data_IF_431782614510
#
_entry.id   IF_431782614510
#
_cell.length_a   1.000
_cell.length_b   1.000
_cell.length_c   1.000
_cell.angle_alpha   90.00
_cell.angle_beta   90.00
_cell.angle_gamma   90.00
#
_symmetry.space_group_name_H-M   'P 1'
#
loop_
_entity.id
_entity.type
_entity.pdbx_description
1 polymer ?
#
# COMPACT_ATOMS: atom_id res chain seq x y z
N UNK A 1 10.60 -9.47 1.50
CA UNK A 1 8.71 -9.42 1.43
C UNK A 1 8.00 -8.59 1.93
N UNK A 2 7.64 -7.39 1.59
CA UNK A 2 6.37 -6.53 2.27
C UNK A 2 5.02 -6.65 2.60
N UNK A 3 4.71 -6.30 3.49
CA UNK A 3 3.00 -6.27 3.92
C UNK A 3 2.31 -5.59 3.46
N UNK A 4 0.95 -5.69 2.81
CA UNK A 4 -0.04 -4.60 2.48
C UNK A 4 -0.07 -3.15 2.69
N UNK A 5 0.43 -2.89 4.22
CA UNK A 5 0.09 -1.59 4.90
C UNK A 5 1.74 -1.43 5.02
N UNK A 6 2.54 -1.79 4.46
CA UNK A 6 3.57 -0.95 4.41
C UNK A 6 3.93 -0.86 2.96
N UNK A 7 3.31 -1.51 1.90
CA UNK A 7 3.22 -1.08 0.22
C UNK A 7 2.40 0.57 0.57
N UNK A 8 1.09 0.25 1.55
CA UNK A 8 0.38 1.95 0.80
C UNK A 8 0.72 2.82 1.62
N UNK A 9 2.12 2.76 2.98
CA UNK A 9 2.23 3.93 3.32
C UNK A 9 3.25 4.34 2.44
N UNK A 10 4.30 2.63 2.02
CA UNK A 10 5.58 3.55 1.28
C UNK A 10 4.81 4.24 -0.28
N UNK A 11 3.64 4.24 -0.63
CA UNK A 11 3.46 4.53 -1.60
C UNK A 11 2.16 5.81 -1.34
N UNK A 12 1.81 6.06 -0.52
CA UNK A 12 1.42 7.61 0.05
C UNK A 12 2.63 8.94 0.06
N UNK A 13 3.78 7.86 0.87
CA UNK A 13 5.28 8.66 1.44
C UNK A 13 5.72 8.99 -0.11
N UNK A 14 5.93 8.28 -1.27
CA UNK A 14 6.06 8.44 -2.66
C UNK A 14 5.41 9.40 -2.61
N UNK A 15 4.23 9.79 -2.98
CA UNK A 15 2.88 10.77 -3.75
C UNK A 15 3.22 12.01 -2.46
N UNK A 16 3.53 11.94 -1.77
CA UNK A 16 3.52 13.08 -0.21
C UNK A 16 5.23 13.72 -0.56
N UNK A 17 6.09 13.02 -1.32
CA UNK A 17 7.44 13.49 -1.66
C UNK A 17 7.23 14.05 -2.81
N UNK A 18 6.54 13.72 -4.46
CA UNK A 18 6.14 14.05 -4.92
C UNK A 18 5.55 15.87 -5.09
N UNK A 19 4.80 15.56 -3.78
CA UNK A 19 4.00 17.02 -3.87
C UNK A 19 4.82 18.02 -3.25
N UNK A 20 5.55 17.43 -2.26
CA UNK A 20 6.82 18.68 -1.20
C UNK A 20 7.36 19.55 -2.55
N UNK A 21 7.90 18.35 -3.53
CA UNK A 21 9.16 19.26 -4.58
C UNK A 21 8.60 20.06 -5.07
N UNK A 22 7.06 20.11 -5.44
CA UNK A 22 5.91 21.18 -6.07
C UNK A 22 5.63 22.13 -5.00
N UNK A 23 5.43 22.44 -4.03
CA UNK A 23 4.96 22.91 -3.17
C UNK A 23 5.34 23.82 -1.62
N UNK A 24 6.71 23.00 -1.61
CA UNK A 24 7.61 23.47 -1.11
C UNK A 24 8.80 24.39 -1.23
N UNK A 25 9.74 25.12 -1.27
CA UNK A 25 10.70 26.15 -1.61
C UNK A 25 11.66 25.86 -0.51
N UNK A 26 11.71 25.22 0.48
CA UNK A 26 12.87 25.26 1.79
C UNK A 26 13.55 23.48 1.25
N UNK A 27 14.69 23.72 0.86
CA UNK A 27 15.15 23.18 0.68
C UNK A 27 15.88 21.91 1.32
N UNK A 28 16.06 22.29 3.11
CA UNK A 28 16.04 21.47 4.29
C UNK A 28 15.13 20.86 4.06
N UNK A 29 13.48 21.07 4.27
CA UNK A 29 12.61 20.50 4.14
C UNK A 29 12.08 19.48 3.42
N UNK A 30 12.66 19.64 2.46
CA UNK A 30 12.46 18.42 1.11
C UNK A 30 13.86 17.47 1.27
N UNK A 31 14.48 17.30 1.72
CA UNK A 31 15.62 17.07 1.66
C UNK A 31 15.41 16.21 3.42
N UNK A 32 14.97 16.53 4.11
CA UNK A 32 14.33 15.65 5.51
C UNK A 32 13.15 14.50 4.98
N UNK A 33 12.50 15.09 4.39
CA UNK A 33 11.09 14.30 3.56
C UNK A 33 11.78 13.14 2.46
N UNK A 34 12.47 13.22 1.86
CA UNK A 34 13.27 13.18 0.84
C UNK A 34 13.76 11.51 1.93
N UNK A 35 14.84 11.73 3.04
CA UNK A 35 15.60 11.12 3.68
C UNK A 35 14.57 10.20 4.53
N UNK A 36 13.86 10.62 4.91
CA UNK A 36 12.75 10.00 5.30
C UNK A 36 11.62 9.17 4.63
N UNK A 37 11.83 9.20 3.44
CA UNK A 37 10.73 8.12 2.50
C UNK A 37 11.88 7.32 2.09
N UNK A 38 13.00 7.87 2.01
CA UNK A 38 14.34 6.62 1.29
C UNK A 38 14.35 5.80 2.70
N UNK A 39 14.27 6.23 3.79
CA UNK A 39 14.71 5.32 4.94
C UNK A 39 13.72 3.91 4.77
N UNK A 40 12.70 4.11 4.50
CA UNK A 40 11.46 3.17 4.37
C UNK A 40 12.00 1.85 3.76
N UNK A 41 12.80 2.22 2.42
CA UNK A 41 13.18 0.90 1.96
C UNK A 41 14.29 0.44 2.48
N UNK A 42 14.79 0.90 3.68
CA UNK A 42 15.82 0.03 5.06
C UNK A 42 14.49 -0.59 5.62
N UNK A 43 13.59 -0.17 5.94
CA UNK A 43 12.89 -0.70 7.21
C UNK A 43 11.80 -2.09 6.80
N UNK A 44 12.12 -1.84 5.07
CA UNK A 44 10.98 -3.17 4.75
C UNK A 44 11.97 -3.95 4.07
N UNK A 45 13.13 -3.82 3.67
CA UNK A 45 14.12 -4.51 3.61
C UNK A 45 14.48 -4.65 2.19
N UNK A 46 13.80 -3.86 1.12
CA UNK A 46 14.04 -4.03 -0.35
C UNK A 46 15.05 -2.87 -0.75
N UNK A 47 15.44 -2.24 0.07
CA UNK A 47 16.97 -0.99 -0.61
C UNK A 47 17.56 -1.69 -1.33
N UNK A 48 17.77 -3.03 -1.60
CA UNK A 48 18.96 -3.58 -2.72
C UNK A 48 18.41 -4.43 -3.67
N UNK A 49 16.59 -4.37 -3.85
CA UNK A 49 15.99 -5.13 -4.72
C UNK A 49 16.03 -3.76 -6.37
N UNK A 50 15.72 -4.36 -7.18
CA UNK A 50 16.00 -3.53 -8.64
C UNK A 50 14.75 -2.40 -8.71
N UNK A 51 13.07 -2.94 -8.07
CA UNK A 51 12.27 -2.17 -7.87
C UNK A 51 12.60 -1.25 -7.29
N UNK A 52 12.98 -1.21 -6.18
CA UNK A 52 13.59 -0.09 -5.04
C UNK A 52 14.28 0.67 -6.03
N UNK A 53 15.13 -0.04 -6.46
CA UNK A 53 16.07 1.05 -7.21
C UNK A 53 15.69 2.40 -8.13
N UNK A 54 15.26 1.43 -9.32
CA UNK A 54 14.29 2.20 -10.26
C UNK A 54 13.17 2.91 -9.62
N UNK A 55 12.36 2.94 -8.78
CA UNK A 55 11.34 3.67 -8.28
C UNK A 55 12.17 4.77 -7.47
N UNK A 56 13.50 4.68 -6.71
CA UNK A 56 14.55 5.82 -6.46
C UNK A 56 15.04 6.54 -7.29
N UNK A 57 15.62 6.19 -8.40
CA UNK A 57 16.01 6.87 -9.62
C UNK A 57 14.58 7.43 -10.05
N UNK A 58 14.06 6.41 -10.34
CA UNK A 58 12.24 7.90 -11.19
C UNK A 58 12.14 9.27 -10.38
N UNK A 59 12.08 8.73 -9.01
CA UNK A 59 11.38 9.98 -8.11
C UNK A 59 12.16 10.55 -7.56
N UNK A 60 13.90 10.53 -7.89
CA UNK A 60 14.77 11.49 -7.29
C UNK A 60 14.85 12.67 -8.47
N UNK A 61 14.69 12.15 -9.81
CA UNK A 61 14.33 12.67 -10.83
C UNK A 61 13.17 14.31 -10.72
N UNK A 62 13.87 15.84 -10.35
CA UNK A 62 12.87 16.68 -10.25
C UNK A 62 11.30 16.96 -11.18
N UNK A 63 11.20 16.00 -12.24
CA UNK A 63 10.06 16.12 -12.96
C UNK A 63 9.13 14.49 -12.76
N UNK A 64 9.43 14.52 -11.66
CA UNK A 64 8.73 12.83 -11.53
C UNK A 64 7.12 13.34 -11.41
N UNK A 65 6.19 12.81 -11.43
CA UNK A 65 4.93 13.17 -11.32
C UNK A 65 4.29 11.74 -10.68
N UNK A 66 3.16 11.93 -10.12
CA UNK A 66 2.08 10.98 -9.41
C UNK A 66 2.15 9.56 -10.79
N UNK A 67 1.86 9.55 -11.96
CA UNK A 67 1.70 8.72 -12.60
C UNK A 67 2.19 8.14 -13.18
N UNK A 68 4.16 8.88 -13.42
CA UNK A 68 5.07 8.10 -13.37
C UNK A 68 5.57 7.44 -12.37
N UNK A 69 5.45 7.77 -10.92
CA UNK A 69 5.60 7.17 -10.17
C UNK A 69 5.05 5.99 -9.43
N UNK A 70 3.37 5.72 -10.23
CA UNK A 70 2.53 4.82 -10.18
C UNK A 70 3.20 3.49 -11.30
N UNK A 71 3.75 3.66 -12.26
CA UNK A 71 3.96 2.88 -12.95
C UNK A 71 5.35 1.85 -12.17
N UNK A 72 6.58 2.88 -11.26
CA UNK A 72 7.40 1.86 -10.45
C UNK A 72 6.85 1.35 -9.55
N UNK A 73 5.32 1.78 -8.94
CA UNK A 73 5.10 1.05 -7.97
C UNK A 73 4.84 -0.08 -7.86
N UNK A 74 4.52 -0.55 -8.75
CA UNK A 74 3.75 -1.70 -9.60
C UNK A 74 4.99 -3.05 -9.51
N UNK A 75 6.05 -2.08 -9.85
CA UNK A 75 7.12 -3.07 -9.62
C UNK A 75 7.26 -3.59 -8.15
N UNK A 76 7.03 -2.61 -7.02
CA UNK A 76 7.15 -3.01 -5.48
C UNK A 76 6.16 -3.47 -5.19
N UNK A 77 4.52 -3.53 -6.34
CA UNK A 77 3.80 -4.65 -5.77
C UNK A 77 4.56 -6.18 -5.80
N UNK A 78 4.75 -6.64 -7.02
CA UNK A 78 5.37 -8.06 -6.91
C UNK A 78 6.15 -8.54 -5.62
N UNK A 79 6.56 -7.90 -4.90
CA UNK A 79 7.21 -7.73 -3.73
C UNK A 79 6.60 -7.99 -2.05
N UNK A 80 5.40 -7.76 -2.59
CA UNK A 80 4.13 -7.51 -1.61
C UNK A 80 3.70 -9.23 -1.08
N UNK A 81 3.94 -9.22 0.14
CA UNK A 81 3.05 -10.49 0.06
C UNK A 81 0.85 -10.31 0.61
N UNK A 82 0.23 -10.78 -0.79
CA UNK A 82 -0.69 -10.24 -0.26
C UNK A 82 -2.06 -10.95 0.79
N UNK A 83 -2.72 -9.94 0.82
CA UNK A 83 -3.34 -10.50 1.72
C UNK A 83 -4.24 -12.02 2.09
N UNK A 84 -3.51 -12.80 2.65
CA UNK A 84 -4.43 -14.21 2.44
C UNK A 84 -5.98 -14.59 2.92
N UNK A 85 -6.79 -14.60 1.87
CA UNK A 85 -8.34 -14.80 1.81
C UNK A 85 -8.40 -16.20 2.66
N UNK A 86 -9.14 -15.87 3.52
CA UNK A 86 -9.99 -17.02 4.37
C UNK A 86 -10.72 -17.69 3.37
N UNK A 87 -10.95 -19.12 3.81
CA UNK A 87 -11.70 -19.92 2.84
C UNK A 87 -13.25 -20.11 3.47
N UNK A 88 -14.07 -19.88 2.65
CA UNK A 88 -15.59 -20.09 3.18
C UNK A 88 -15.93 -20.69 4.05
N UNK A 89 -14.87 -21.92 4.56
CA UNK A 89 -15.06 -22.77 5.98
C UNK A 89 -14.75 -21.83 7.06
N UNK A 90 -13.35 -21.37 6.75
CA UNK A 90 -13.30 -20.23 8.26
C UNK A 90 -13.67 -19.61 8.62
N UNK A 91 -14.19 -18.71 7.49
CA UNK A 91 -15.60 -17.35 7.29
C UNK A 91 -16.55 -17.97 8.49
N UNK A 92 -16.95 -19.62 7.25
CA UNK A 92 -17.96 -19.68 8.43
C UNK A 92 -17.65 -19.70 9.96
N UNK A 93 -16.94 -20.15 10.31
CA UNK A 93 -16.29 -20.52 11.50
C UNK A 93 -15.81 -18.93 12.53
N UNK A 94 -16.03 -18.20 12.19
CA UNK A 94 -15.83 -16.63 12.10
C UNK A 94 -17.22 -16.12 12.50
N UNK A 95 -18.05 -16.53 12.06
CA UNK A 95 -19.72 -16.02 12.13
C UNK A 95 -20.61 -16.79 12.27
N UNK A 96 -20.03 -17.82 13.48
CA UNK A 96 -21.13 -19.03 14.05
C UNK A 96 -22.55 -18.66 14.65
N UNK A 97 -22.45 -17.30 14.65
CA UNK A 97 -23.21 -16.81 15.65
C UNK A 97 -24.73 -16.02 14.13
N UNK A 98 -24.43 -16.39 13.36
CA UNK A 98 -24.72 -15.19 12.32
C UNK A 98 -25.39 -16.65 11.51
N UNK A 99 -27.03 -16.08 11.06
CA UNK A 99 -27.72 -17.37 10.70
C UNK A 99 -26.98 -16.95 8.80
N UNK A 100 -26.42 -15.65 8.24
CA UNK A 100 -26.18 -15.41 7.17
C UNK A 100 -24.73 -14.67 6.82
N UNK A 101 -23.42 -15.53 6.72
CA UNK A 101 -22.18 -15.12 6.78
C UNK A 101 -22.41 -14.14 5.11
N UNK A 102 -21.66 -12.75 5.82
CA UNK A 102 -21.37 -11.55 4.82
C UNK A 102 -20.29 -12.59 3.49
N UNK A 103 -20.76 -11.91 2.27
CA UNK A 103 -19.95 -12.53 1.48
C UNK A 103 -18.48 -11.63 1.13
N UNK A 104 -17.46 -12.06 1.10
CA UNK A 104 -16.11 -11.71 1.02
C UNK A 104 -15.46 -12.18 -0.38
N UNK A 105 -16.41 -11.43 -1.60
CA UNK A 105 -15.93 -11.79 -2.80
C UNK A 105 -14.39 -11.23 -3.01
N UNK A 106 -13.36 -11.85 -3.79
CA UNK A 106 -11.91 -11.27 -3.53
C UNK A 106 -12.00 -10.78 -4.65
N UNK A 107 -13.02 -10.71 -5.49
CA UNK A 107 -12.53 -9.51 -7.04
C UNK A 107 -12.71 -7.74 -6.37
N UNK A 108 -13.74 -7.96 -5.10
CA UNK A 108 -13.71 -6.69 -4.60
C UNK A 108 -12.33 -5.89 -3.60
N UNK A 109 -11.52 -6.83 -3.59
CA UNK A 109 -10.55 -6.39 -2.58
C UNK A 109 -9.40 -6.73 -3.32
N UNK A 110 -8.60 -5.08 -3.43
CA UNK A 110 -6.91 -5.16 -3.91
C UNK A 110 -6.32 -5.64 -2.65
N UNK A 111 -5.89 -7.41 -2.69
CA UNK A 111 -5.22 -8.07 -1.76
C UNK A 111 -3.70 -7.25 -1.67
N UNK A 112 -3.36 -6.74 -2.12
CA UNK A 112 -1.86 -6.11 -2.34
C UNK A 112 -2.07 -4.75 -1.44
N UNK A 113 -2.96 -4.44 -1.18
CA UNK A 113 -3.14 -2.76 -0.58
C UNK A 113 -3.95 -3.02 0.33
N UNK A 114 -4.61 -4.37 1.00
CA UNK A 114 -6.02 -4.85 2.02
C UNK A 114 -5.09 -5.36 3.02
N UNK A 115 -5.35 -4.59 4.00
CA UNK A 115 -4.77 -5.05 5.55
C UNK A 115 -5.51 -6.07 6.63
N UNK A 116 -7.05 -5.77 6.45
CA UNK A 116 -8.23 -6.23 6.67
C UNK A 116 -9.57 -6.40 5.91
N UNK A 117 -10.06 -7.48 5.90
CA UNK A 117 -11.07 -7.41 4.93
C UNK A 117 -12.72 -6.81 6.20
N UNK A 118 -13.21 -5.92 5.11
CA UNK A 118 -14.70 -5.38 5.73
C UNK A 118 -15.66 -5.37 4.97
N UNK A 119 -16.60 -5.68 5.74
CA UNK A 119 -17.80 -5.61 4.91
C UNK A 119 -18.94 -4.75 5.57
N UNK A 120 -19.75 -4.10 4.46
CA UNK A 120 -20.80 -3.32 5.13
C UNK A 120 -22.07 -3.89 4.53
N UNK A 121 -23.02 -4.64 5.97
CA UNK A 121 -24.26 -5.50 5.61
C UNK A 121 -25.38 -3.89 5.67
N UNK A 122 -25.89 -3.50 4.49
CA UNK A 122 -26.68 -2.71 4.34
C UNK A 122 -28.21 -2.85 5.20
N UNK A 123 -28.58 -4.25 5.10
CA UNK A 123 -29.54 -4.39 5.24
C UNK A 123 -29.94 -4.35 7.14
N UNK A 124 -28.64 -4.66 7.77
CA UNK A 124 -28.53 -4.59 9.22
C UNK A 124 -27.72 -3.07 9.87
N UNK A 125 -27.54 -2.24 8.83
CA UNK A 125 -26.64 -1.21 9.26
C UNK A 125 -25.34 -1.72 10.08
N UNK A 126 -24.65 -3.06 9.83
CA UNK A 126 -23.72 -3.38 10.67
C UNK A 126 -22.54 -3.22 9.49
N UNK A 127 -20.84 -3.03 10.34
CA UNK A 127 -19.94 -3.81 9.40
C UNK A 127 -19.18 -4.57 10.37
N UNK A 128 -18.56 -5.43 9.39
CA UNK A 128 -18.00 -6.64 9.62
C UNK A 128 -16.12 -6.38 9.27
#
# INVERSE_FOLDING_TARGET
MIKPNEYVNLKNKIHELISVYKSVNDKNVVTTIKNDTFALGVQYGIEQTDEWKHLVQAVDEISCSHQKADKFLLGIETLVVPFAMPSTKQIGKLFKKYKKVPDFEQSEFDLYETSYLGVNDTGNAKSF
#
